data_IF_287622023094
#
_entry.id   IF_287622023094
#
_cell.length_a   1.000
_cell.length_b   1.000
_cell.length_c   1.000
_cell.angle_alpha   90.00
_cell.angle_beta   90.00
_cell.angle_gamma   90.00
#
_symmetry.space_group_name_H-M   'P 1'
#
loop_
_entity.id
_entity.type
_entity.pdbx_description
1 polymer ?
#
# COMPACT_ATOMS: atom_id res chain seq x y z
N UNK A 1 -8.08 -0.36 5.83
CA UNK A 1 -8.84 -0.80 6.94
C UNK A 1 -10.34 -0.89 6.52
N UNK A 2 -11.47 -2.00 7.02
CA UNK A 2 -12.73 -1.63 6.78
C UNK A 2 -13.51 -1.93 7.88
N UNK A 3 -14.41 -1.37 8.76
CA UNK A 3 -15.35 -1.54 9.62
C UNK A 3 -16.12 -2.69 9.36
N UNK A 4 -16.85 -2.69 7.83
CA UNK A 4 -17.75 -3.85 8.32
C UNK A 4 -17.86 -3.83 6.40
N UNK A 5 -18.20 -5.20 6.45
CA UNK A 5 -17.99 -5.58 4.91
C UNK A 5 -18.80 -5.30 3.67
N UNK A 6 -19.31 -4.28 2.42
CA UNK A 6 -20.41 -4.06 2.22
C UNK A 6 -20.73 -5.31 1.29
N UNK A 7 -22.00 -5.35 0.47
CA UNK A 7 -22.22 -6.15 -0.57
C UNK A 7 -21.46 -7.47 -1.49
N UNK A 8 -20.56 -6.29 -1.39
CA UNK A 8 -19.07 -6.74 -2.54
C UNK A 8 -18.09 -6.69 -1.46
N UNK A 9 -17.23 -7.47 -2.53
CA UNK A 9 -15.96 -7.74 -2.31
C UNK A 9 -14.82 -6.28 -1.91
N UNK A 10 -14.29 -6.63 -0.60
CA UNK A 10 -13.71 -5.36 0.19
C UNK A 10 -12.68 -6.14 0.77
N UNK A 11 -11.12 -5.59 -0.28
CA UNK A 11 -9.82 -6.35 0.41
C UNK A 11 -9.34 -5.23 0.97
N UNK A 12 -8.64 -5.32 2.30
CA UNK A 12 -8.28 -4.19 2.99
C UNK A 12 -6.49 -4.85 3.24
N UNK A 13 -5.38 -3.79 3.73
CA UNK A 13 -4.31 -4.17 4.34
C UNK A 13 -3.57 -4.72 3.36
N UNK A 14 -3.94 -4.49 2.10
CA UNK A 14 -2.85 -4.31 0.66
C UNK A 14 -1.50 -4.17 1.03
N UNK A 15 -0.78 -4.53 0.98
CA UNK A 15 1.04 -4.56 1.27
C UNK A 15 2.10 -4.88 0.07
N UNK A 16 2.93 -4.23 -0.23
CA UNK A 16 3.15 -2.98 0.14
C UNK A 16 2.28 -1.70 0.28
N UNK A 17 2.19 -1.01 1.09
CA UNK A 17 1.18 -0.07 1.58
C UNK A 17 1.46 1.72 0.12
N UNK A 18 0.92 1.88 -0.40
CA UNK A 18 1.11 3.25 -0.99
C UNK A 18 1.79 4.21 -0.67
N UNK A 19 2.03 4.53 1.04
CA UNK A 19 3.46 5.45 1.44
C UNK A 19 4.68 5.01 1.16
N UNK A 20 4.94 3.63 0.95
CA UNK A 20 6.31 3.20 0.22
C UNK A 20 6.46 2.63 -1.12
N UNK A 21 5.39 3.27 -2.01
CA UNK A 21 5.32 2.64 -3.36
C UNK A 21 5.53 1.74 -3.90
N UNK A 22 4.05 0.76 -3.12
CA UNK A 22 3.73 -0.53 -3.57
C UNK A 22 3.50 -0.33 -4.37
N UNK A 23 2.66 -1.67 -5.03
CA UNK A 23 2.30 -1.58 -6.44
C UNK A 23 0.87 -0.60 -6.53
N UNK A 24 -0.04 -0.58 -5.22
CA UNK A 24 -1.15 0.14 -5.04
C UNK A 24 -0.90 1.87 -5.01
N UNK A 25 0.47 2.29 -5.33
CA UNK A 25 1.22 2.98 -5.47
C UNK A 25 0.84 3.45 -6.39
N UNK A 26 0.78 2.80 -7.94
CA UNK A 26 1.07 2.67 -9.00
C UNK A 26 -0.50 2.60 -9.73
N UNK A 27 -1.45 2.58 -9.57
CA UNK A 27 -2.63 2.19 -10.04
C UNK A 27 -3.37 3.98 -10.77
N UNK A 28 -3.89 3.77 -11.94
CA UNK A 28 -3.97 5.40 -12.69
C UNK A 28 -5.72 4.76 -13.07
N UNK A 29 -6.46 6.12 -12.57
CA UNK A 29 -7.96 5.89 -13.05
C UNK A 29 -8.07 5.17 -14.84
N UNK A 30 -8.83 4.18 -14.60
CA UNK A 30 -9.37 3.50 -16.25
C UNK A 30 -8.34 2.06 -15.78
N UNK A 31 -7.84 2.19 -15.04
CA UNK A 31 -6.60 0.67 -15.04
C UNK A 31 -7.87 -0.52 -14.51
N UNK A 32 -7.52 -1.87 -15.04
CA UNK A 32 -8.19 -3.44 -14.90
C UNK A 32 -7.91 -3.40 -13.80
N UNK A 33 -8.34 -3.61 -12.83
CA UNK A 33 -7.82 -4.86 -11.47
C UNK A 33 -8.93 -6.03 -11.74
N UNK A 34 -8.17 -7.08 -11.54
CA UNK A 34 -8.23 -8.26 -11.58
C UNK A 34 -9.11 -8.52 -10.27
N UNK A 35 -9.67 -9.20 -9.92
CA UNK A 35 -10.33 -10.39 -8.09
C UNK A 35 -10.54 -11.41 -8.70
N UNK A 36 -9.55 -12.61 -8.63
CA UNK A 36 -9.61 -13.70 -8.53
C UNK A 36 -9.94 -14.33 -7.31
N UNK A 37 -11.05 -14.56 -6.06
CA UNK A 37 -11.28 -15.34 -5.02
C UNK A 37 -11.11 -16.04 -4.67
N UNK A 38 -11.06 -17.36 -5.66
CA UNK A 38 -10.84 -18.62 -5.68
C UNK A 38 -9.26 -18.72 -5.84
N UNK A 39 -8.21 -18.34 -6.65
CA UNK A 39 -7.09 -18.38 -6.65
C UNK A 39 -6.35 -17.50 -5.61
N UNK A 40 -7.23 -16.54 -4.41
CA UNK A 40 -6.72 -15.89 -3.28
C UNK A 40 -5.50 -14.68 -4.10
N UNK A 41 -5.85 -13.93 -5.76
CA UNK A 41 -5.00 -12.75 -6.15
C UNK A 41 -5.60 -11.94 -6.49
N UNK A 42 -5.06 -10.63 -6.46
CA UNK A 42 -5.42 -9.55 -7.41
C UNK A 42 -4.61 -9.27 -8.03
N UNK A 43 -4.69 -8.85 -9.52
CA UNK A 43 -4.36 -8.78 -10.32
C UNK A 43 -4.22 -7.20 -11.19
N UNK A 44 -3.30 -6.12 -11.08
CA UNK A 44 -3.23 -5.17 -11.63
C UNK A 44 -2.97 -5.17 -12.91
N UNK A 45 -3.94 -5.33 -14.33
CA UNK A 45 -3.71 -5.92 -15.35
C UNK A 45 -2.71 -4.65 -16.07
N UNK A 46 -1.80 -4.04 -16.00
CA UNK A 46 -0.97 -2.96 -16.11
C UNK A 46 0.55 -4.02 -16.92
N UNK A 47 0.77 -3.28 -18.11
CA UNK A 47 2.30 -4.28 -18.38
C UNK A 47 2.93 -3.75 -17.61
N UNK A 48 4.00 -4.43 -17.30
CA UNK A 48 5.48 -4.39 -16.49
C UNK A 48 6.39 -3.19 -16.76
N UNK A 49 6.44 -2.57 -18.27
CA UNK A 49 6.74 -1.88 -18.92
C UNK A 49 6.27 -0.61 -18.19
N UNK A 50 5.10 -0.52 -18.15
CA UNK A 50 4.04 0.88 -17.65
C UNK A 50 4.15 1.39 -16.14
N UNK A 51 4.22 -0.13 -15.50
CA UNK A 51 4.21 -0.14 -14.11
C UNK A 51 5.92 0.16 -13.40
N UNK A 52 6.26 -0.09 -14.52
CA UNK A 52 8.43 0.24 -14.33
C UNK A 52 8.20 2.05 -14.65
N UNK A 53 7.57 2.56 -15.48
CA UNK A 53 7.85 4.03 -16.14
C UNK A 53 6.96 4.83 -14.84
N UNK A 54 5.90 3.81 -14.08
CA UNK A 54 5.13 5.01 -13.01
C UNK A 54 6.08 4.76 -11.89
N UNK A 55 6.56 3.87 -11.63
CA UNK A 55 7.58 3.43 -10.49
C UNK A 55 8.65 4.43 -10.25
N UNK A 56 9.06 4.82 -11.94
CA UNK A 56 10.36 6.12 -12.20
C UNK A 56 9.28 7.36 -11.78
N UNK A 57 8.19 7.51 -11.79
CA UNK A 57 7.59 8.92 -12.07
C UNK A 57 7.33 9.13 -10.44
N UNK A 58 6.91 8.24 -9.48
CA UNK A 58 6.38 8.17 -8.30
C UNK A 58 7.39 8.59 -7.51
N UNK A 59 6.67 9.55 -6.41
CA UNK A 59 7.30 9.92 -5.48
C UNK A 59 6.53 10.11 -4.30
N UNK A 60 7.10 9.75 -2.99
CA UNK A 60 6.21 9.78 -1.84
C UNK A 60 5.66 10.61 -1.04
N UNK A 61 4.34 10.47 -1.41
CA UNK A 61 3.43 12.02 -0.23
C UNK A 61 4.24 12.75 1.01
N UNK A 62 4.13 13.63 1.20
CA UNK A 62 5.00 13.88 2.75
C UNK A 62 3.86 14.38 3.34
N UNK A 63 4.07 13.38 5.08
CA UNK A 63 3.15 13.26 5.80
C UNK A 63 2.33 14.25 5.97
N UNK A 64 0.92 14.46 6.19
CA UNK A 64 0.61 15.41 6.54
C UNK A 64 1.03 15.90 8.03
N UNK A 65 1.59 14.79 8.95
CA UNK A 65 2.04 15.68 10.45
C UNK A 65 3.17 14.74 10.14
N UNK A 66 4.29 16.10 10.29
CA UNK A 66 5.39 15.95 10.77
C UNK A 66 6.50 15.80 12.15
N UNK A 67 5.53 16.20 13.10
CA UNK A 67 5.89 16.55 14.12
C UNK A 67 4.81 15.63 15.54
N UNK A 68 5.38 15.39 16.54
CA UNK A 68 4.89 14.39 17.65
C UNK A 68 4.84 13.03 17.57
N UNK A 69 3.70 12.74 18.06
CA UNK A 69 3.25 10.87 18.41
C UNK A 69 3.49 10.64 16.96
N UNK A 70 2.40 10.70 15.94
CA UNK A 70 2.07 10.27 14.57
C UNK A 70 3.50 10.18 13.84
N UNK A 71 4.39 11.50 14.10
CA UNK A 71 5.74 11.42 13.05
C UNK A 71 6.52 10.17 13.65
N UNK A 72 6.75 10.00 14.73
CA UNK A 72 7.20 8.91 15.51
C UNK A 72 6.78 7.69 15.20
N UNK A 73 5.20 7.57 14.88
CA UNK A 73 4.66 6.08 14.85
C UNK A 73 4.73 5.80 13.11
N UNK A 74 4.89 6.96 12.55
CA UNK A 74 5.06 6.82 10.79
C UNK A 74 6.60 6.50 10.58
N UNK A 75 7.60 6.81 11.24
CA UNK A 75 9.05 6.42 11.27
C UNK A 75 9.24 4.79 11.67
N UNK A 76 8.47 4.03 12.49
CA UNK A 76 8.85 3.02 13.58
C UNK A 76 7.68 2.10 13.07
N UNK A 77 6.77 2.20 12.79
CA UNK A 77 5.88 1.31 12.26
C UNK A 77 6.09 0.10 11.06
N UNK A 78 5.80 -0.81 11.19
CA UNK A 78 5.94 -1.59 9.92
C UNK A 78 4.56 -2.16 9.12
N UNK A 79 4.97 -2.46 8.06
CA UNK A 79 3.90 -2.87 7.24
C UNK A 79 2.38 -3.77 7.71
N UNK A 80 1.56 -3.71 7.52
CA UNK A 80 0.28 -3.88 7.67
C UNK A 80 0.16 -5.41 7.40
N UNK A 81 1.05 -6.44 6.72
CA UNK A 81 1.08 -7.77 6.59
C UNK A 81 2.23 -8.39 8.01
N UNK A 82 2.77 -7.14 8.36
CA UNK A 82 3.65 -7.70 9.21
C UNK A 82 3.15 -7.53 11.03
N UNK A 83 2.04 -6.83 10.61
CA UNK A 83 1.05 -6.51 12.16
C UNK A 83 1.34 -5.14 12.26
N UNK A 84 1.96 -4.25 11.79
CA UNK A 84 1.41 -3.06 12.12
C UNK A 84 2.36 -2.63 13.50
N UNK A 85 3.30 -3.65 13.70
CA UNK A 85 3.94 -3.36 14.50
C UNK A 85 4.94 -2.48 14.95
N UNK A 86 5.42 -1.76 15.76
CA UNK A 86 6.87 -0.49 16.50
C UNK A 86 7.64 -1.26 15.94
N UNK A 87 8.78 -0.71 15.56
CA UNK A 87 10.26 -1.30 15.49
C UNK A 87 11.27 -0.16 15.48
N UNK A 88 12.15 -0.26 16.12
CA UNK A 88 13.28 1.06 16.31
C UNK A 88 14.17 0.90 15.12
N UNK A 89 14.04 2.09 14.09
CA UNK A 89 15.02 2.52 12.88
C UNK A 89 16.40 2.19 13.73
N UNK A 90 17.13 0.83 12.67
CA UNK A 90 18.46 0.61 13.09
C UNK A 90 18.96 0.08 14.40
N UNK A 91 17.95 -0.87 14.40
CA UNK A 91 18.57 -1.96 15.69
C UNK A 91 18.47 -2.80 14.69
N UNK A 92 18.96 -3.70 14.47
CA UNK A 92 19.37 -5.25 13.70
C UNK A 92 20.17 -5.75 14.43
#
# INVERSE_FOLDING_TARGET
RFSGASRGASIGHVSPEAAVGGPIALVEEGDIIEIDINNYAINLKVSDEELEKRRKEWSPREPKVTTGYLSRYAAMVTSGNRGAILEVPGKN
#
